data_IF_737923069686
#
_entry.id   IF_737923069686
#
_cell.length_a   1.000
_cell.length_b   1.000
_cell.length_c   1.000
_cell.angle_alpha   90.00
_cell.angle_beta   90.00
_cell.angle_gamma   90.00
#
_symmetry.space_group_name_H-M   'P 1'
#
loop_
_entity.id
_entity.type
_entity.pdbx_description
1 polymer ?
#
# COMPACT_ATOMS: atom_id res chain seq x y z
N UNK A 1 21.26 36.22 -9.06
CA UNK A 1 22.59 35.38 -8.97
C UNK A 1 21.49 34.67 -7.29
N UNK A 2 21.57 33.53 -6.94
CA UNK A 2 19.81 32.49 -6.34
C UNK A 2 20.60 32.19 -5.38
N UNK A 3 20.20 32.48 -4.31
CA UNK A 3 20.69 32.00 -3.24
C UNK A 3 20.10 30.97 -2.52
N UNK A 4 21.27 29.74 -2.64
CA UNK A 4 21.65 28.61 -1.95
C UNK A 4 21.16 28.79 -0.48
N UNK A 5 19.73 28.23 -0.44
CA UNK A 5 19.06 27.65 1.24
C UNK A 5 19.43 26.62 1.50
N UNK A 6 19.89 25.91 2.10
CA UNK A 6 19.84 24.31 3.52
C UNK A 6 19.39 23.16 2.89
N UNK A 7 20.38 22.64 2.32
CA UNK A 7 20.17 21.08 3.02
C UNK A 7 20.30 21.04 4.22
N UNK A 8 19.10 20.79 4.47
CA UNK A 8 18.50 20.29 6.38
C UNK A 8 18.72 18.70 6.27
N UNK A 9 19.95 18.41 6.79
CA UNK A 9 20.42 17.18 7.29
C UNK A 9 18.89 16.44 8.43
N UNK A 10 18.68 15.12 7.71
CA UNK A 10 17.08 14.25 8.68
C UNK A 10 17.79 13.77 9.21
N UNK A 11 18.17 14.08 11.11
CA UNK A 11 18.34 13.57 11.93
C UNK A 11 17.85 12.31 12.06
N UNK A 12 18.19 10.95 11.35
CA UNK A 12 17.83 9.81 12.14
C UNK A 12 17.90 9.41 13.11
N UNK A 13 17.23 9.54 14.07
CA UNK A 13 17.25 9.31 15.77
C UNK A 13 17.30 7.44 15.24
N UNK A 14 17.97 7.41 15.16
CA UNK A 14 18.76 5.86 15.65
C UNK A 14 18.61 5.04 16.81
N UNK A 15 17.58 3.60 16.63
CA UNK A 15 17.29 3.14 17.85
C UNK A 15 19.01 2.28 18.25
N UNK A 16 19.70 2.49 18.35
CA UNK A 16 20.97 1.66 18.39
C UNK A 16 20.86 0.31 19.28
N UNK A 17 19.75 -0.43 18.69
CA UNK A 17 19.89 -1.85 19.34
C UNK A 17 21.00 -2.61 19.56
N UNK A 18 21.37 -2.72 20.36
CA UNK A 18 22.66 -3.97 20.81
C UNK A 18 22.30 -5.26 20.23
N UNK A 19 22.37 -5.57 19.03
CA UNK A 19 22.58 -7.16 18.75
C UNK A 19 22.98 -8.36 18.93
N UNK A 20 22.52 -8.76 20.22
CA UNK A 20 22.73 -10.09 20.80
C UNK A 20 22.19 -10.53 19.70
N UNK A 21 22.90 -11.70 19.31
CA UNK A 21 22.13 -12.69 17.95
C UNK A 21 21.27 -13.62 18.30
N UNK A 22 19.98 -13.02 18.74
CA UNK A 22 18.90 -13.50 18.81
C UNK A 22 18.35 -14.38 17.45
N UNK A 23 18.37 -15.76 17.58
CA UNK A 23 17.86 -16.27 16.67
C UNK A 23 16.39 -15.64 15.72
N UNK A 24 16.58 -14.64 15.02
CA UNK A 24 15.71 -13.80 14.66
C UNK A 24 15.13 -15.39 13.27
N UNK A 25 14.19 -15.91 13.30
CA UNK A 25 13.17 -16.75 12.82
C UNK A 25 12.93 -16.14 11.47
N UNK A 26 13.80 -16.69 10.32
CA UNK A 26 13.75 -16.45 8.81
C UNK A 26 12.32 -16.20 8.74
N UNK A 27 11.82 -14.79 8.59
CA UNK A 27 10.02 -15.07 8.10
C UNK A 27 10.04 -16.21 6.60
N UNK A 28 9.04 -17.14 6.83
CA UNK A 28 8.89 -17.84 5.44
C UNK A 28 7.79 -17.83 5.05
N UNK A 29 7.82 -17.63 3.76
CA UNK A 29 6.41 -17.21 3.32
C UNK A 29 4.92 -18.43 2.88
N UNK A 30 4.24 -18.10 3.57
CA UNK A 30 3.16 -19.27 3.29
C UNK A 30 2.20 -19.56 2.20
N UNK A 31 2.00 -20.74 2.26
CA UNK A 31 0.54 -20.91 1.06
C UNK A 31 -0.39 -20.23 1.58
N UNK A 32 -1.54 -19.42 0.36
CA UNK A 32 -2.09 -18.99 0.77
C UNK A 32 -3.29 -19.37 0.03
N UNK A 33 -4.37 -20.22 0.83
CA UNK A 33 -5.32 -21.01 0.24
C UNK A 33 -5.70 -20.05 -0.79
N UNK A 34 -6.40 -21.22 -1.49
CA UNK A 34 -7.38 -20.53 -3.37
C UNK A 34 -8.56 -20.28 -3.00
N UNK A 35 -8.78 -21.08 -2.48
CA UNK A 35 -10.39 -20.71 -1.66
C UNK A 35 -9.96 -19.16 -1.11
N UNK A 36 -9.63 -18.72 -0.35
CA UNK A 36 -9.34 -17.62 0.45
C UNK A 36 -9.22 -16.35 -0.82
N UNK A 37 -8.31 -16.78 -1.78
CA UNK A 37 -7.89 -15.96 -3.05
C UNK A 37 -8.87 -15.66 -4.19
N UNK A 38 -9.56 -16.56 -3.95
CA UNK A 38 -11.09 -16.78 -4.89
C UNK A 38 -11.86 -16.12 -4.28
N UNK A 39 -11.97 -15.40 -3.27
CA UNK A 39 -12.92 -14.66 -2.05
C UNK A 39 -12.86 -12.99 -2.94
N UNK A 40 -11.51 -12.85 -3.30
CA UNK A 40 -10.88 -11.35 -3.58
C UNK A 40 -10.64 -10.85 -4.80
N UNK A 41 -9.98 -12.00 -5.59
CA UNK A 41 -9.66 -12.09 -6.23
C UNK A 41 -10.29 -13.04 -7.69
N UNK A 42 -11.12 -11.75 -8.66
CA UNK A 42 -12.26 -12.69 -9.50
C UNK A 42 -11.79 -12.88 -10.80
N UNK A 43 -12.34 -13.92 -11.10
CA UNK A 43 -12.16 -14.51 -12.66
C UNK A 43 -12.78 -13.19 -13.68
N UNK A 44 -12.17 -13.10 -14.29
CA UNK A 44 -12.61 -12.17 -15.73
C UNK A 44 -12.50 -12.60 -16.80
N UNK A 45 -13.04 -12.65 -17.65
CA UNK A 45 -12.70 -12.24 -19.33
C UNK A 45 -13.41 -10.38 -19.67
N UNK A 46 -12.88 -10.06 -19.92
CA UNK A 46 -13.39 -8.33 -20.28
C UNK A 46 -13.77 -8.77 -21.55
N UNK A 47 -15.59 -8.52 -21.83
CA UNK A 47 -15.87 -8.29 -23.11
C UNK A 47 -15.09 -7.14 -23.77
N UNK A 48 -14.26 -7.45 -24.94
CA UNK A 48 -13.52 -6.75 -25.45
C UNK A 48 -13.79 -7.26 -27.19
N UNK A 49 -14.97 -7.78 -27.66
CA UNK A 49 -15.56 -7.93 -28.76
C UNK A 49 -15.04 -6.72 -29.65
N UNK A 50 -15.27 -5.25 -29.54
CA UNK A 50 -15.23 -4.36 -30.10
C UNK A 50 -14.28 -3.49 -29.80
N UNK A 51 -12.91 -3.96 -29.70
CA UNK A 51 -11.69 -3.26 -29.71
C UNK A 51 -10.85 -3.23 -30.16
N UNK A 52 -10.04 -2.22 -30.73
CA UNK A 52 -8.97 -2.17 -31.83
C UNK A 52 -7.82 -2.98 -30.99
N UNK A 53 -7.08 -3.85 -31.78
CA UNK A 53 -5.99 -4.20 -31.40
C UNK A 53 -4.96 -3.50 -31.89
N UNK A 54 -4.18 -2.66 -30.38
CA UNK A 54 -2.98 -1.76 -31.07
C UNK A 54 -1.89 -2.30 -30.93
N UNK A 55 -1.51 -3.60 -30.74
CA UNK A 55 -0.05 -4.66 -30.54
C UNK A 55 -0.08 -5.50 -31.56
N UNK A 56 1.06 -5.50 -32.04
CA UNK A 56 1.81 -6.44 -33.27
C UNK A 56 1.42 -7.69 -32.76
N UNK A 57 0.83 -9.08 -33.21
CA UNK A 57 0.99 -10.34 -32.89
C UNK A 57 2.13 -11.35 -33.21
N UNK A 58 3.16 -10.47 -34.02
CA UNK A 58 4.10 -11.44 -34.46
C UNK A 58 5.00 -11.94 -33.35
N UNK A 59 5.80 -12.62 -33.88
CA UNK A 59 6.79 -13.84 -32.72
C UNK A 59 7.71 -12.56 -32.78
N UNK A 60 8.64 -11.92 -33.21
CA UNK A 60 9.58 -10.81 -32.76
C UNK A 60 9.18 -9.91 -32.12
N UNK A 61 8.06 -9.50 -32.02
CA UNK A 61 7.08 -8.72 -31.06
C UNK A 61 7.45 -9.37 -29.61
N UNK A 62 6.62 -10.22 -29.77
CA UNK A 62 6.68 -11.19 -28.37
C UNK A 62 7.94 -12.05 -28.04
N UNK A 63 8.36 -11.74 -27.75
CA UNK A 63 10.28 -12.27 -27.76
C UNK A 63 11.31 -11.37 -27.67
N UNK A 64 10.71 -9.84 -27.59
CA UNK A 64 11.60 -8.92 -27.00
C UNK A 64 11.63 -9.04 -25.24
N UNK A 65 12.99 -8.91 -25.69
CA UNK A 65 13.51 -8.68 -24.12
C UNK A 65 13.17 -7.51 -23.42
N UNK A 66 12.22 -6.59 -23.91
CA UNK A 66 12.45 -5.42 -22.93
C UNK A 66 11.22 -4.85 -23.99
N UNK A 67 9.63 -4.95 -24.02
CA UNK A 67 8.68 -4.06 -24.69
C UNK A 67 8.22 -2.08 -24.00
N UNK A 68 9.09 -2.21 -23.08
CA UNK A 68 8.85 -0.62 -22.22
C UNK A 68 8.45 0.43 -23.57
N UNK A 69 9.39 1.03 -24.57
CA UNK A 69 9.17 1.79 -25.04
C UNK A 69 8.18 1.95 -26.48
N UNK A 70 7.65 0.50 -26.29
CA UNK A 70 6.65 0.23 -27.04
C UNK A 70 5.03 0.32 -26.76
N UNK A 71 5.20 0.15 -25.98
CA UNK A 71 4.18 -0.22 -24.92
C UNK A 71 3.67 1.06 -24.29
N UNK A 72 4.43 2.39 -24.06
CA UNK A 72 5.10 3.42 -23.66
C UNK A 72 3.99 4.64 -24.75
N UNK A 73 4.32 4.41 -25.92
CA UNK A 73 4.13 4.98 -26.82
C UNK A 73 2.40 4.24 -27.54
N UNK A 74 2.03 3.46 -27.37
CA UNK A 74 0.94 3.14 -27.60
C UNK A 74 -0.14 3.68 -26.35
N UNK A 75 0.03 3.59 -24.89
CA UNK A 75 -0.19 4.17 -23.99
C UNK A 75 -1.00 5.67 -24.37
N UNK A 76 0.49 6.54 -25.00
CA UNK A 76 0.66 7.90 -25.03
C UNK A 76 -0.70 8.00 -25.99
N UNK A 77 -0.45 7.46 -27.29
CA UNK A 77 -1.50 7.89 -28.27
C UNK A 77 -2.66 7.35 -28.04
N UNK A 78 -3.17 6.33 -26.79
CA UNK A 78 -4.37 6.17 -27.06
C UNK A 78 -5.30 6.36 -25.54
N UNK A 79 -6.79 6.25 -25.46
CA UNK A 79 -7.38 6.55 -24.14
C UNK A 79 -7.68 5.02 -23.62
N UNK A 80 -7.97 4.50 -24.64
CA UNK A 80 -8.40 2.64 -24.05
C UNK A 80 -7.47 1.42 -24.63
N UNK A 81 -7.08 1.18 -23.84
CA UNK A 81 -6.00 0.15 -23.83
C UNK A 81 -6.48 -0.89 -24.06
N UNK A 82 -6.46 -2.24 -24.43
CA UNK A 82 -6.66 -3.61 -24.32
C UNK A 82 -5.18 -4.29 -24.44
N UNK A 83 -4.38 -4.36 -23.19
CA UNK A 83 -2.66 -5.03 -23.22
C UNK A 83 -3.08 -6.59 -24.12
N UNK A 84 -1.94 -6.68 -24.74
CA UNK A 84 -1.77 -8.01 -26.07
C UNK A 84 -2.24 -9.10 -24.91
N UNK A 85 -2.89 -10.51 -25.26
CA UNK A 85 -2.85 -11.79 -24.29
C UNK A 85 -1.43 -12.60 -24.01
N UNK A 86 -0.32 -11.71 -23.90
CA UNK A 86 0.85 -12.48 -23.46
C UNK A 86 1.74 -11.35 -22.44
N UNK A 87 3.05 -12.45 -22.01
CA UNK A 87 3.54 -11.80 -20.74
C UNK A 87 4.24 -10.34 -21.55
N UNK A 88 3.96 -9.36 -21.08
CA UNK A 88 5.25 -8.05 -21.49
C UNK A 88 6.26 -7.82 -20.62
N UNK A 89 7.70 -7.56 -21.12
CA UNK A 89 8.30 -7.34 -20.31
C UNK A 89 8.76 -5.98 -20.56
N UNK A 90 8.68 -5.34 -18.71
CA UNK A 90 9.58 -3.88 -18.49
C UNK A 90 10.73 -3.86 -18.09
N UNK A 91 11.24 -2.79 -18.21
CA UNK A 91 12.55 -1.87 -17.98
C UNK A 91 12.15 -0.97 -16.53
N UNK A 92 13.67 -0.59 -15.87
CA UNK A 92 13.50 0.20 -14.95
C UNK A 92 12.73 1.48 -15.08
N UNK A 93 12.11 1.95 -16.27
CA UNK A 93 11.60 3.06 -16.10
C UNK A 93 10.13 2.93 -16.26
N UNK A 94 9.92 1.74 -16.18
CA UNK A 94 8.10 1.64 -15.98
C UNK A 94 7.24 1.97 -16.91
N UNK A 95 6.13 2.03 -16.69
CA UNK A 95 4.89 2.86 -17.95
C UNK A 95 4.95 3.65 -16.95
N UNK A 96 4.28 5.11 -17.56
CA UNK A 96 3.98 6.37 -17.08
C UNK A 96 2.24 6.52 -17.43
N UNK A 97 1.36 7.04 -17.17
CA UNK A 97 0.04 6.29 -17.33
C UNK A 97 -0.85 8.12 -17.35
N UNK A 98 -0.60 8.55 -18.34
CA UNK A 98 -1.13 9.96 -17.97
C UNK A 98 -2.87 10.19 -17.84
N UNK A 99 -3.73 11.19 -18.28
CA UNK A 99 -5.00 11.38 -17.70
C UNK A 99 -5.98 10.75 -18.75
N UNK A 100 -6.98 10.18 -18.53
CA UNK A 100 -8.01 9.99 -19.51
C UNK A 100 -7.62 8.19 -20.12
N UNK A 101 -6.94 8.06 -19.03
CA UNK A 101 -6.49 6.38 -19.90
C UNK A 101 -7.35 5.08 -18.62
N UNK A 102 -8.11 4.93 -19.80
CA UNK A 102 -8.41 3.13 -19.53
C UNK A 102 -7.83 1.84 -20.14
N UNK A 103 -6.94 1.16 -18.81
CA UNK A 103 -5.76 0.12 -19.20
C UNK A 103 -6.64 -1.22 -18.84
N UNK A 104 -7.24 -1.91 -19.61
CA UNK A 104 -7.46 -3.54 -19.84
C UNK A 104 -6.34 -4.53 -19.98
N UNK A 105 -6.29 -5.82 -19.14
CA UNK A 105 -5.49 -6.90 -19.14
C UNK A 105 -6.57 -7.81 -19.64
N UNK A 106 -5.55 -8.67 -20.66
CA UNK A 106 -6.50 -9.59 -20.70
C UNK A 106 -6.59 -10.95 -19.57
N UNK A 107 -6.59 -12.11 -19.70
CA UNK A 107 -6.21 -13.15 -19.22
C UNK A 107 -5.02 -13.57 -19.09
N UNK A 108 -4.10 -13.39 -20.23
CA UNK A 108 -2.73 -14.09 -20.41
C UNK A 108 -2.30 -13.09 -19.90
N UNK A 109 -2.36 -11.74 -20.03
CA UNK A 109 -1.70 -10.27 -20.27
C UNK A 109 -1.09 -9.80 -18.76
N UNK A 110 0.20 -10.59 -18.73
CA UNK A 110 1.14 -10.48 -17.73
C UNK A 110 2.20 -9.23 -18.15
N UNK A 111 2.15 -7.98 -16.77
CA UNK A 111 3.36 -7.40 -17.28
C UNK A 111 3.90 -7.78 -16.19
N UNK A 112 5.74 -8.49 -16.43
CA UNK A 112 6.75 -8.30 -15.82
C UNK A 112 7.89 -7.50 -15.51
N UNK A 113 8.05 -6.94 -14.88
CA UNK A 113 9.64 -6.38 -14.45
C UNK A 113 10.69 -6.88 -14.49
N UNK A 114 11.84 -6.68 -15.53
CA UNK A 114 13.05 -7.18 -15.84
C UNK A 114 13.85 -5.90 -15.52
N UNK A 115 14.00 -5.23 -15.14
CA UNK A 115 14.97 -4.01 -14.82
C UNK A 115 15.25 -4.18 -13.27
N UNK A 116 16.53 -3.02 -12.70
CA UNK A 116 16.87 -3.39 -11.75
C UNK A 116 16.24 -1.96 -11.09
N UNK A 117 15.79 -2.43 -9.54
CA UNK A 117 15.12 -1.17 -8.45
C UNK A 117 16.54 -0.12 -8.51
N UNK A 118 16.88 0.70 -9.50
CA UNK A 118 17.39 1.66 -9.48
C UNK A 118 16.98 3.26 -8.75
N UNK A 119 16.24 3.43 -8.22
CA UNK A 119 15.37 4.31 -7.33
C UNK A 119 14.48 5.09 -7.48
N UNK A 120 13.69 6.02 -6.70
CA UNK A 120 11.97 6.74 -6.88
C UNK A 120 11.61 6.59 -7.73
N UNK A 121 12.32 6.27 -9.20
CA UNK A 121 11.45 6.41 -10.74
C UNK A 121 11.31 4.69 -11.31
N UNK A 122 11.42 3.72 -10.29
CA UNK A 122 11.46 2.13 -11.09
C UNK A 122 10.06 1.37 -10.82
N UNK A 123 8.69 2.27 -10.76
CA UNK A 123 7.59 1.89 -10.14
C UNK A 123 7.31 0.99 -11.88
N UNK A 124 6.81 0.15 -11.11
CA UNK A 124 6.13 -0.73 -12.35
C UNK A 124 5.00 0.22 -13.07
N UNK A 125 3.82 0.47 -12.86
CA UNK A 125 3.32 1.52 -13.41
C UNK A 125 2.87 2.63 -12.51
N UNK A 126 3.28 4.00 -13.11
CA UNK A 126 3.17 5.46 -12.43
C UNK A 126 2.35 6.27 -12.83
N UNK A 127 1.32 6.45 -12.47
CA UNK A 127 0.27 7.38 -12.58
C UNK A 127 0.37 8.94 -11.36
N UNK A 128 0.83 9.52 -12.36
CA UNK A 128 1.24 11.01 -12.10
C UNK A 128 0.80 12.09 -12.40
N UNK A 129 0.48 13.27 -11.77
CA UNK A 129 0.02 14.33 -11.92
C UNK A 129 -1.21 14.07 -12.99
N UNK A 130 -1.98 12.98 -12.89
CA UNK A 130 -3.46 12.49 -13.67
C UNK A 130 -3.98 12.55 -13.56
N UNK A 131 -5.44 12.42 -13.77
CA UNK A 131 -6.91 12.51 -13.85
C UNK A 131 -7.33 11.49 -14.42
N UNK A 132 -8.28 10.81 -14.11
CA UNK A 132 -9.38 9.96 -14.56
C UNK A 132 -8.88 8.55 -15.47
N UNK A 133 -8.30 8.02 -14.55
CA UNK A 133 -7.33 6.48 -14.83
C UNK A 133 -8.20 5.33 -13.89
N UNK A 134 -8.19 4.47 -14.80
CA UNK A 134 -9.13 3.38 -15.03
C UNK A 134 -7.80 2.12 -14.95
N UNK A 135 -7.38 1.22 -13.91
CA UNK A 135 -6.39 -0.08 -14.48
C UNK A 135 -7.65 -1.31 -14.28
N UNK A 136 -7.78 -1.98 -15.26
CA UNK A 136 -8.53 -3.17 -14.98
C UNK A 136 -7.95 -4.58 -14.79
N UNK A 137 -7.99 -5.69 -14.35
CA UNK A 137 -7.69 -7.03 -14.00
C UNK A 137 -6.06 -6.91 -13.95
N UNK A 138 -5.23 -5.93 -13.87
CA UNK A 138 -3.77 -5.79 -13.90
C UNK A 138 -3.35 -6.73 -13.24
N UNK A 139 -2.34 -8.05 -14.29
CA UNK A 139 -1.31 -8.91 -13.40
C UNK A 139 -0.14 -8.38 -13.44
N UNK A 140 0.69 -8.26 -12.46
CA UNK A 140 1.72 -7.36 -12.41
C UNK A 140 2.97 -8.40 -11.52
N UNK A 141 4.09 -8.79 -11.72
CA UNK A 141 5.33 -9.45 -11.61
C UNK A 141 6.46 -8.32 -11.02
N UNK A 142 6.66 -8.12 -10.14
CA UNK A 142 8.22 -7.10 -9.72
C UNK A 142 8.98 -7.89 -10.26
N UNK A 143 9.93 -7.11 -9.22
CA UNK A 143 11.52 -7.92 -9.47
C UNK A 143 12.14 -7.62 -8.50
N UNK A 144 11.19 -8.15 -7.12
CA UNK A 144 11.97 -8.00 -5.98
C UNK A 144 13.31 -8.56 -5.64
N UNK A 145 13.49 -8.79 -6.07
CA UNK A 145 15.36 -9.70 -5.94
C UNK A 145 16.27 -8.64 -6.44
N UNK A 146 15.97 -8.11 -7.93
CA UNK A 146 16.72 -7.29 -8.76
C UNK A 146 16.87 -5.93 -8.39
N UNK A 147 17.86 -5.36 -7.66
CA UNK A 147 18.76 -4.03 -6.87
C UNK A 147 19.93 -3.87 -8.17
N UNK A 148 19.96 -2.52 -7.85
CA UNK A 148 21.47 -2.15 -8.19
C UNK A 148 22.46 -2.30 -6.92
N UNK A 149 23.82 -1.94 -6.70
CA UNK A 149 24.54 -3.07 -6.09
C UNK A 149 24.21 -1.72 -4.78
N UNK A 150 23.84 -0.06 -6.04
CA UNK A 150 24.13 0.94 -4.60
C UNK A 150 22.62 1.04 -3.96
N UNK A 151 21.69 0.79 -4.78
CA UNK A 151 20.46 0.24 -4.10
C UNK A 151 20.16 0.13 -2.35
N UNK A 152 20.49 0.84 -1.84
CA UNK A 152 19.16 0.33 -0.48
C UNK A 152 18.30 1.06 -0.02
N UNK A 153 17.38 1.46 -0.88
CA UNK A 153 16.15 2.49 -0.72
C UNK A 153 15.11 1.33 -0.94
N UNK A 154 13.88 1.38 -0.43
CA UNK A 154 12.81 1.17 -0.43
C UNK A 154 11.30 1.81 -1.57
N UNK A 155 11.89 2.14 -2.48
CA UNK A 155 10.58 2.47 -3.70
C UNK A 155 10.73 0.98 -4.80
N UNK A 156 9.82 1.81 -5.71
CA UNK A 156 9.58 0.94 -7.18
C UNK A 156 8.74 -0.25 -6.89
N UNK A 157 7.21 0.88 -6.63
CA UNK A 157 6.21 -0.12 -6.39
C UNK A 157 5.64 -1.11 -7.68
N UNK A 158 4.48 -1.94 -7.58
CA UNK A 158 3.58 -2.45 -8.73
C UNK A 158 3.08 -1.54 -9.28
N UNK A 159 2.08 -0.79 -8.90
CA UNK A 159 1.39 0.05 -9.23
C UNK A 159 1.52 1.18 -8.17
N UNK A 160 2.01 2.87 -8.63
CA UNK A 160 2.25 4.04 -7.99
C UNK A 160 1.25 5.14 -8.23
N UNK A 161 0.63 5.58 -7.50
CA UNK A 161 -0.22 6.21 -7.30
C UNK A 161 0.45 7.86 -6.84
N UNK A 162 0.75 8.83 -7.66
CA UNK A 162 1.02 10.30 -7.13
C UNK A 162 0.25 11.13 -7.59
N UNK A 163 -0.09 12.53 -6.56
CA UNK A 163 -0.64 13.52 -7.27
C UNK A 163 -1.94 13.62 -7.98
N UNK A 164 -2.55 12.34 -7.99
CA UNK A 164 -3.65 12.06 -9.19
C UNK A 164 -5.26 12.09 -8.48
N UNK A 165 -5.99 12.27 -9.55
CA UNK A 165 -7.54 12.60 -9.58
C UNK A 165 -8.27 11.60 -9.52
N UNK A 166 -8.94 10.86 -9.34
CA UNK A 166 -10.51 9.85 -9.62
C UNK A 166 -9.58 8.69 -10.93
N UNK A 167 -8.61 7.78 -9.73
CA UNK A 167 -7.79 6.55 -10.33
C UNK A 167 -8.75 5.40 -9.67
N UNK A 168 -9.02 4.43 -10.04
CA UNK A 168 -9.76 3.48 -9.92
C UNK A 168 -8.73 2.10 -10.60
N UNK A 169 -8.45 1.30 -9.46
CA UNK A 169 -7.36 0.36 -9.47
C UNK A 169 -8.46 -1.28 -9.72
N UNK A 170 -8.76 -2.25 -10.61
CA UNK A 170 -9.68 -2.64 -10.53
C UNK A 170 -9.63 -4.10 -10.73
N UNK A 171 -9.71 -4.98 -9.36
CA UNK A 171 -9.22 -6.43 -9.50
C UNK A 171 -7.97 -7.23 -10.03
N UNK A 172 -7.15 -6.36 -9.12
CA UNK A 172 -5.12 -6.31 -9.40
C UNK A 172 -4.69 -7.54 -8.93
N UNK A 173 -4.24 -8.49 -9.34
CA UNK A 173 -2.85 -9.17 -9.05
C UNK A 173 -1.79 -8.88 -9.12
N UNK A 174 -0.88 -8.54 -7.78
CA UNK A 174 0.35 -7.69 -7.75
C UNK A 174 1.30 -8.94 -7.18
N UNK A 175 2.52 -9.11 -8.12
CA UNK A 175 3.57 -10.03 -6.73
C UNK A 175 4.96 -9.59 -6.91
N UNK A 176 5.82 -10.19 -5.92
CA UNK A 176 7.19 -10.23 -5.81
C UNK A 176 7.51 -8.53 -6.32
N UNK A 177 6.78 -7.29 -5.97
CA UNK A 177 7.49 -5.97 -5.86
C UNK A 177 9.04 -5.96 -4.76
N UNK A 178 9.19 -4.74 -5.70
CA UNK A 178 10.35 -4.44 -4.74
C UNK A 178 10.38 -3.67 -3.76
N UNK A 179 9.62 -2.68 -3.94
CA UNK A 179 8.89 -1.81 -2.70
C UNK A 179 7.33 -2.17 -2.78
N UNK A 180 6.59 -1.33 -2.57
CA UNK A 180 5.00 -1.60 -2.16
C UNK A 180 4.20 -2.35 -3.45
N UNK A 181 3.16 -3.12 -3.08
CA UNK A 181 1.98 -3.95 -4.05
C UNK A 181 1.84 -2.56 -4.85
N UNK A 182 1.32 -1.46 -4.03
CA UNK A 182 0.24 -0.32 -4.40
C UNK A 182 1.27 0.75 -3.56
N UNK A 183 1.13 2.15 -4.03
CA UNK A 183 1.58 3.39 -3.50
C UNK A 183 0.29 4.36 -3.54
N UNK A 184 0.05 4.58 -2.81
CA UNK A 184 -1.10 6.19 -2.70
C UNK A 184 -0.67 7.38 -2.00
N UNK A 185 0.33 8.38 -2.63
CA UNK A 185 0.47 9.31 -1.70
C UNK A 185 1.25 10.30 -2.69
N UNK A 186 1.96 11.54 -2.85
CA UNK A 186 2.98 12.18 -2.88
C UNK A 186 4.62 11.54 -3.11
N UNK A 187 5.30 12.47 -3.98
CA UNK A 187 6.79 12.86 -3.60
C UNK A 187 7.02 13.65 -3.81
N UNK A 188 6.36 15.19 -3.61
CA UNK A 188 6.62 16.60 -3.65
C UNK A 188 5.68 16.98 -2.70
N UNK A 189 4.54 16.59 -1.90
CA UNK A 189 4.12 16.89 -0.95
C UNK A 189 2.55 17.28 -1.44
N UNK A 190 2.16 17.25 -2.87
CA UNK A 190 0.66 17.03 -3.14
C UNK A 190 -0.15 15.92 -2.26
N UNK A 191 -0.79 15.26 -3.18
CA UNK A 191 -1.89 14.59 -2.19
C UNK A 191 -2.73 13.86 -3.77
N UNK A 192 -3.46 12.63 -3.54
CA UNK A 192 -4.15 11.93 -4.16
C UNK A 192 -5.37 12.26 -4.61
N UNK A 193 -6.93 12.03 -4.85
CA UNK A 193 -8.11 12.31 -4.34
C UNK A 193 -9.01 11.24 -5.38
N UNK A 194 -9.80 10.54 -4.30
CA UNK A 194 -10.98 9.93 -5.16
C UNK A 194 -10.13 8.83 -5.65
N UNK A 195 -9.32 7.82 -4.92
CA UNK A 195 -8.64 6.67 -5.11
C UNK A 195 -9.38 5.27 -5.19
N UNK A 196 -9.77 4.91 -5.73
CA UNK A 196 -10.69 3.51 -5.82
C UNK A 196 -9.98 2.35 -5.93
N UNK A 197 -9.47 1.25 -4.94
CA UNK A 197 -8.76 0.47 -5.36
C UNK A 197 -9.97 -1.00 -4.59
N UNK A 198 -10.46 -1.56 -5.68
CA UNK A 198 -11.30 -3.07 -5.48
C UNK A 198 -11.05 -3.84 -6.45
N UNK A 199 -10.79 -5.26 -5.16
CA UNK A 199 -10.90 -6.34 -5.77
C UNK A 199 -9.42 -6.75 -5.75
N UNK A 200 -8.75 -7.85 -5.60
CA UNK A 200 -7.07 -8.26 -5.89
C UNK A 200 -6.67 -9.06 -5.13
N UNK A 201 -5.60 -9.38 -5.23
CA UNK A 201 -4.52 -10.05 -4.28
C UNK A 201 -3.11 -9.50 -4.69
N UNK A 202 -2.22 -9.18 -3.68
CA UNK A 202 -1.48 -8.80 -3.15
C UNK A 202 -0.37 -9.78 -2.72
N UNK A 203 0.56 -10.44 -3.07
CA UNK A 203 1.41 -11.15 -2.75
C UNK A 203 2.89 -11.24 -2.65
N UNK A 204 3.78 -10.82 -1.12
CA UNK A 204 5.22 -10.50 -1.54
C UNK A 204 5.56 -9.84 -1.69
N UNK A 205 4.74 -8.43 -1.30
CA UNK A 205 5.53 -7.21 -1.47
C UNK A 205 6.60 -6.96 -0.23
N UNK A 206 7.52 -6.27 -0.87
CA UNK A 206 9.35 -6.30 -0.28
C UNK A 206 8.88 -5.37 0.82
N UNK A 207 8.21 -4.52 1.00
CA UNK A 207 7.67 -3.13 2.08
C UNK A 207 6.09 -3.91 2.49
N UNK A 208 5.47 -2.42 2.21
CA UNK A 208 3.67 -2.95 2.34
C UNK A 208 3.04 -3.28 1.41
N UNK A 209 1.77 -4.18 1.34
CA UNK A 209 0.94 -4.38 0.43
C UNK A 209 0.53 -3.20 -0.27
N UNK A 210 0.32 -1.96 0.70
CA UNK A 210 -0.59 -0.75 0.08
C UNK A 210 0.08 -0.01 1.15
N UNK A 211 0.50 1.35 0.82
CA UNK A 211 1.03 2.55 1.83
C UNK A 211 -0.16 3.34 0.75
N UNK A 212 -0.68 4.37 1.81
CA UNK A 212 -1.08 5.20 1.53
C UNK A 212 -0.65 6.49 2.26
N UNK A 213 -0.04 7.43 1.85
CA UNK A 213 1.21 8.30 1.96
C UNK A 213 0.55 9.67 2.55
N UNK A 214 -0.37 10.39 1.61
CA UNK A 214 -0.82 11.56 1.13
C UNK A 214 -1.96 11.39 0.23
N UNK A 215 -3.49 11.52 0.86
CA UNK A 215 -4.44 11.24 -0.26
C UNK A 215 -5.90 12.08 0.87
N UNK A 216 -6.94 11.91 -0.18
CA UNK A 216 -7.84 12.70 0.24
C UNK A 216 -9.10 10.98 -0.52
N UNK A 217 -10.00 11.28 0.39
CA UNK A 217 -11.34 10.20 -0.25
C UNK A 217 -10.64 9.00 -0.70
N UNK A 218 -9.88 7.94 -0.24
CA UNK A 218 -9.15 6.66 -0.46
C UNK A 218 -10.90 5.69 -0.15
N UNK A 219 -10.63 4.94 -0.92
CA UNK A 219 -11.58 3.20 -0.84
C UNK A 219 -10.84 2.12 -1.14
N UNK A 220 -10.24 1.40 -0.32
CA UNK A 220 -9.92 -0.13 -0.17
C UNK A 220 -10.91 -0.50 0.22
N UNK A 221 -11.32 -1.67 -1.55
CA UNK A 221 -12.39 -2.86 -0.66
C UNK A 221 -12.24 -4.23 -1.18
N UNK A 222 -12.35 -5.28 -0.53
CA UNK A 222 -12.51 -6.04 -1.08
C UNK A 222 -10.99 -7.20 -1.36
N UNK A 223 -9.40 -6.56 -0.97
CA UNK A 223 -8.86 -6.80 -1.16
C UNK A 223 -8.19 -8.09 -0.17
N UNK A 224 -7.17 -9.16 -0.46
CA UNK A 224 -6.54 -9.83 -0.53
C UNK A 224 -5.08 -9.25 -0.18
N UNK A 225 -4.22 -8.89 0.97
CA UNK A 225 -2.84 -8.95 1.32
C UNK A 225 -1.95 -10.16 1.65
N UNK A 226 -1.05 -10.26 1.46
CA UNK A 226 -0.50 -11.51 1.95
C UNK A 226 1.26 -11.56 1.83
N UNK A 227 1.80 -12.17 2.91
CA UNK A 227 3.61 -12.38 2.78
C UNK A 227 4.05 -11.20 2.69
N UNK A 228 3.46 -10.20 3.26
CA UNK A 228 5.18 -8.73 3.12
C UNK A 228 5.67 -8.75 3.68
N UNK A 229 7.23 -9.09 3.59
CA UNK A 229 8.51 -9.06 4.41
C UNK A 229 9.81 -8.92 3.36
N UNK A 230 10.82 -8.23 4.32
CA UNK A 230 11.67 -7.81 3.54
C UNK A 230 12.73 -6.35 3.82
N UNK A 231 11.71 -5.33 3.62
CA UNK A 231 12.13 -4.03 4.28
C UNK A 231 10.92 -3.16 5.18
N UNK A 232 11.37 -2.89 6.10
CA UNK A 232 10.50 -2.65 7.04
C UNK A 232 9.76 -1.04 6.19
N UNK A 233 8.35 -1.12 6.34
CA UNK A 233 7.46 -1.51 7.85
C UNK A 233 7.03 -3.09 7.58
N UNK A 234 6.93 -3.37 6.36
CA UNK A 234 6.36 -4.94 5.73
C UNK A 234 4.97 -5.16 6.53
N UNK A 235 4.12 -4.31 6.76
CA UNK A 235 2.78 -4.35 6.63
C UNK A 235 1.88 -4.65 5.56
N UNK A 236 0.37 -5.38 5.76
CA UNK A 236 -0.95 -5.57 4.64
C UNK A 236 -0.95 -4.43 3.75
N UNK A 237 -1.48 -3.42 5.00
CA UNK A 237 -1.41 -1.57 4.56
C UNK A 237 -0.47 -0.79 6.01
N UNK A 238 -0.64 0.24 4.99
CA UNK A 238 0.25 1.14 5.94
C UNK A 238 -0.37 2.22 5.56
N UNK A 239 -0.25 3.07 6.51
CA UNK A 239 -1.39 4.84 6.28
C UNK A 239 -0.16 5.49 7.05
N UNK A 240 0.64 5.76 6.04
CA UNK A 240 1.32 6.56 6.81
C UNK A 240 2.14 8.52 6.04
N UNK A 241 1.92 9.04 6.52
CA UNK A 241 2.35 10.30 5.87
C UNK A 241 4.07 10.50 5.80
N UNK A 242 4.26 11.11 4.92
CA UNK A 242 6.00 11.28 4.64
C UNK A 242 6.48 12.23 5.06
N UNK A 243 5.37 13.53 4.83
CA UNK A 243 6.04 14.77 5.05
C UNK A 243 4.75 15.75 5.83
N UNK A 244 5.16 16.54 6.95
CA UNK A 244 4.49 17.39 7.60
C UNK A 244 3.30 18.34 6.58
N UNK A 245 3.30 18.40 4.83
CA UNK A 245 2.53 19.07 4.73
C UNK A 245 1.47 18.06 3.72
N UNK A 246 1.58 16.41 4.03
CA UNK A 246 0.67 15.30 3.87
C UNK A 246 -0.63 15.71 4.35
N UNK A 247 -1.76 15.07 3.32
CA UNK A 247 -2.82 14.70 3.70
C UNK A 247 -3.26 13.36 3.65
N UNK A 248 -4.02 13.48 5.05
CA UNK A 248 -4.73 11.98 5.02
C UNK A 248 -6.08 12.19 5.73
N UNK A 249 -7.06 12.27 4.60
CA UNK A 249 -8.62 12.29 5.59
C UNK A 249 -9.39 11.78 4.06
N UNK A 250 -9.92 10.82 4.98
CA UNK A 250 -11.76 10.45 4.53
C UNK A 250 -10.95 9.09 4.12
N UNK A 251 -10.38 8.09 4.75
CA UNK A 251 -9.15 6.95 4.52
C UNK A 251 -10.80 5.71 4.49
N UNK A 252 -11.35 4.76 3.90
CA UNK A 252 -12.25 3.86 4.07
C UNK A 252 -11.51 2.87 3.07
N UNK A 253 -11.17 1.82 4.32
CA UNK A 253 -10.77 0.24 4.17
C UNK A 253 -11.88 -0.73 4.24
N UNK A 254 -12.34 -1.37 3.72
CA UNK A 254 -13.57 -2.25 3.42
C UNK A 254 -13.42 -3.73 3.17
N UNK A 255 -13.73 -4.70 3.99
CA UNK A 255 -13.19 -6.27 3.67
C UNK A 255 -12.06 -6.42 2.81
N UNK A 256 -11.24 -6.11 3.99
CA UNK A 256 -10.15 -6.47 3.76
C UNK A 256 -9.34 -7.79 4.70
N UNK A 257 -8.65 -8.36 3.75
CA UNK A 257 -7.77 -9.46 4.72
C UNK A 257 -6.64 -9.24 4.13
N UNK A 258 -5.84 -10.32 5.54
CA UNK A 258 -4.58 -9.70 5.66
C UNK A 258 -3.98 -11.19 5.91
N UNK A 259 -2.70 -11.37 5.10
CA UNK A 259 -2.32 -12.90 5.89
C UNK A 259 -0.98 -13.24 5.91
N UNK A 260 -0.61 -13.37 7.05
CA UNK A 260 0.70 -14.09 7.42
C UNK A 260 1.76 -12.88 6.80
N UNK A 261 1.98 -11.53 7.58
CA UNK A 261 2.37 -10.20 7.07
C UNK A 261 3.63 -10.18 8.39
N UNK A 262 4.61 -9.89 8.00
CA UNK A 262 5.58 -9.87 8.87
C UNK A 262 5.82 -8.52 10.33
N UNK A 263 4.92 -7.43 10.20
CA UNK A 263 4.88 -6.73 11.49
C UNK A 263 2.81 -7.03 11.45
N UNK A 264 2.38 -6.15 10.20
CA UNK A 264 0.73 -6.19 11.06
C UNK A 264 -0.03 -6.02 9.54
N UNK A 265 -1.38 -6.62 9.65
CA UNK A 265 -2.17 -6.72 8.97
C UNK A 265 -2.26 -4.97 8.67
N UNK A 266 -2.86 -4.16 9.52
CA UNK A 266 -3.29 -3.13 9.30
C UNK A 266 -1.67 -1.62 10.14
N UNK A 267 -0.60 -0.98 9.77
CA UNK A 267 -0.52 -0.21 10.84
C UNK A 267 -1.32 1.08 10.26
N UNK A 268 -1.13 1.97 11.54
CA UNK A 268 -1.21 3.80 11.18
C UNK A 268 -0.25 4.36 11.85
N UNK A 269 0.49 5.20 11.16
CA UNK A 269 1.54 5.86 11.87
C UNK A 269 1.34 7.18 11.52
N UNK A 270 1.04 8.12 12.56
CA UNK A 270 1.03 10.06 12.46
C UNK A 270 2.09 10.70 12.97
N UNK A 271 2.72 10.19 13.47
CA UNK A 271 4.12 10.56 13.98
C UNK A 271 4.63 11.82 13.10
N UNK A 272 4.66 12.14 11.85
CA UNK A 272 4.89 13.10 10.97
C UNK A 272 3.93 14.22 10.67
N UNK A 273 2.76 13.92 11.46
CA UNK A 273 1.57 14.95 11.70
C UNK A 273 1.85 15.92 13.14
N UNK A 274 2.78 15.51 14.15
CA UNK A 274 3.68 16.31 15.16
C UNK A 274 3.70 18.03 15.01
N UNK A 275 2.96 18.56 15.68
CA UNK A 275 3.39 20.16 15.11
C UNK A 275 4.16 20.68 16.61
N UNK A 276 4.72 22.14 16.31
CA UNK A 276 5.12 22.57 16.87
C UNK A 276 4.01 23.97 17.53
N UNK A 277 3.11 24.09 16.41
CA UNK A 277 2.09 24.92 16.68
C UNK A 277 0.98 24.83 16.37
N UNK A 278 -0.13 25.14 17.09
CA UNK A 278 -1.32 24.52 17.33
C UNK A 278 -2.25 24.90 16.19
N UNK A 279 -1.70 25.86 15.64
CA UNK A 279 -2.58 26.07 14.20
C UNK A 279 -2.47 25.48 13.36
N UNK A 280 -1.96 24.77 13.26
CA UNK A 280 -1.13 23.84 11.76
C UNK A 280 -1.16 22.24 12.30
N UNK A 281 -1.76 21.69 13.38
CA UNK A 281 -2.41 20.50 12.96
C UNK A 281 -3.10 20.04 12.09
N UNK A 282 -2.81 18.77 11.67
CA UNK A 282 -3.49 17.42 10.77
C UNK A 282 -4.68 17.41 11.31
N UNK A 283 -5.48 17.14 10.47
CA UNK A 283 -7.14 16.06 10.83
C UNK A 283 -7.16 14.74 9.99
N UNK A 284 -7.40 13.86 10.92
CA UNK A 284 -7.47 12.61 9.77
C UNK A 284 -8.98 12.04 10.48
N UNK A 285 -9.21 11.12 9.32
CA UNK A 285 -10.40 10.38 9.21
C UNK A 285 -9.95 8.94 8.68
N UNK A 286 -10.43 8.20 9.60
CA UNK A 286 -9.93 6.74 8.70
C UNK A 286 -11.33 5.91 9.44
N UNK A 287 -12.01 4.79 8.58
CA UNK A 287 -12.67 3.63 8.70
C UNK A 287 -11.91 2.55 8.09
N UNK A 288 -12.28 1.33 9.29
CA UNK A 288 -11.24 0.54 8.90
C UNK A 288 -12.63 -0.59 8.97
N UNK A 289 -13.28 -1.37 8.50
CA UNK A 289 -14.26 -1.80 8.27
C UNK A 289 -14.41 -3.73 7.89
N UNK A 290 -15.11 -4.69 8.47
CA UNK A 290 -14.60 -6.02 8.42
C UNK A 290 -13.20 -6.14 7.74
N UNK A 291 -12.27 -5.83 8.44
CA UNK A 291 -10.44 -6.29 8.41
C UNK A 291 -10.87 -7.56 9.13
N UNK A 292 -9.96 -8.82 8.56
CA UNK A 292 -9.31 -9.87 9.32
C UNK A 292 -8.14 -10.02 8.73
N UNK A 293 -7.04 -10.57 9.84
CA UNK A 293 -6.04 -10.49 9.68
C UNK A 293 -5.59 -11.88 10.26
N UNK A 294 -4.42 -12.65 9.49
CA UNK A 294 -4.57 -14.19 10.00
C UNK A 294 -2.64 -14.11 9.90
N UNK A 295 -2.39 -14.18 11.18
CA UNK A 295 -1.02 -14.65 11.12
C UNK A 295 0.53 -13.78 11.13
N UNK A 296 -0.33 -12.62 11.27
CA UNK A 296 0.94 -11.66 10.95
C UNK A 296 0.85 -11.13 13.07
N UNK A 297 2.30 -10.24 13.07
CA UNK A 297 2.89 -10.09 14.23
C UNK A 297 1.54 -9.81 15.08
N UNK A 298 1.19 -8.41 14.10
CA UNK A 298 -0.13 -7.62 15.24
C UNK A 298 -1.02 -7.68 13.76
N UNK A 299 -2.63 -7.45 14.33
CA UNK A 299 -3.79 -7.66 13.51
C UNK A 299 -3.67 -5.79 13.13
N UNK A 300 -3.64 -5.13 14.05
CA UNK A 300 -3.37 -3.63 13.82
C UNK A 300 -2.45 -3.33 14.77
N UNK A 301 -2.21 -2.13 14.08
CA UNK A 301 -0.98 -1.11 14.67
C UNK A 301 -0.91 0.20 14.75
N UNK A 302 -1.00 0.81 15.87
CA UNK A 302 -0.87 2.21 15.77
C UNK A 302 0.49 3.17 16.40
N UNK A 303 1.07 4.46 16.27
CA UNK A 303 1.97 4.65 16.13
C UNK A 303 1.67 6.43 16.27
N UNK A 304 1.05 7.10 17.09
CA UNK A 304 0.22 8.29 16.82
C UNK A 304 0.79 9.40 17.23
N UNK A 305 1.58 9.31 18.41
CA UNK A 305 2.85 10.29 18.80
C UNK A 305 3.52 10.10 19.69
N UNK A 306 4.91 9.78 18.71
CA UNK A 306 5.94 9.66 19.53
C UNK A 306 7.24 10.57 19.54
N UNK A 307 7.13 11.90 18.62
CA UNK A 307 8.18 12.97 18.13
C UNK A 307 7.94 13.89 19.22
N UNK A 308 7.86 13.76 20.36
CA UNK A 308 7.98 14.63 21.63
C UNK A 308 7.67 16.41 21.18
N UNK A 309 6.86 16.52 20.46
CA UNK A 309 6.40 17.84 20.02
C UNK A 309 4.61 17.89 20.93
N UNK A 310 4.48 19.45 20.62
CA UNK A 310 3.65 19.66 21.76
C UNK A 310 2.46 19.38 20.74
N UNK A 311 1.97 19.21 19.79
CA UNK A 311 0.47 18.94 19.00
C UNK A 311 0.84 17.90 18.23
N UNK A 312 -0.02 16.73 18.38
CA UNK A 312 -0.02 15.80 17.05
C UNK A 312 -1.51 15.96 16.18
N UNK A 313 -1.45 14.86 15.34
CA UNK A 313 -2.94 14.95 14.74
C UNK A 313 -4.13 14.85 15.39
N UNK A 314 -5.36 15.43 15.03
CA UNK A 314 -6.37 15.30 15.30
C UNK A 314 -7.62 14.48 14.56
N UNK A 315 -8.59 14.16 15.00
CA UNK A 315 -9.69 13.66 14.12
C UNK A 315 -10.35 12.19 14.86
N UNK A 316 -10.77 11.05 14.09
CA UNK A 316 -11.12 9.58 14.46
C UNK A 316 -10.62 8.65 13.32
N UNK A 317 -10.21 7.35 14.29
CA UNK A 317 -10.13 6.02 13.55
C UNK A 317 -10.94 5.02 13.68
N UNK A 318 -12.00 4.54 13.00
CA UNK A 318 -13.31 3.95 13.20
C UNK A 318 -12.59 2.41 13.02
N UNK A 319 -12.75 1.28 13.91
CA UNK A 319 -12.79 -0.43 13.79
C UNK A 319 -13.62 -0.68 13.66
N UNK A 320 -14.27 -1.22 13.13
CA UNK A 320 -15.50 -1.71 12.97
C UNK A 320 -15.31 -3.38 12.59
N UNK A 321 -16.25 -4.55 13.08
CA UNK A 321 -16.59 -5.79 13.35
C UNK A 321 -15.07 -6.11 12.46
N UNK A 322 -13.70 -6.29 13.27
CA UNK A 322 -12.50 -6.72 12.99
C UNK A 322 -12.49 -8.23 13.38
N UNK A 323 -12.09 -8.76 12.96
CA UNK A 323 -11.32 -10.25 13.27
C UNK A 323 -9.66 -10.03 13.08
N UNK A 324 -9.08 -11.09 14.51
CA UNK A 324 -7.44 -11.01 14.71
C UNK A 324 -7.48 -12.55 15.12
N UNK A 325 -6.54 -13.21 14.17
CA UNK A 325 -6.42 -14.89 14.53
C UNK A 325 -4.90 -14.93 14.22
N UNK A 326 -4.60 -15.98 15.47
CA UNK A 326 -3.23 -16.34 15.07
C UNK A 326 -1.62 -15.11 15.03
N UNK A 327 -2.17 -13.99 15.78
CA UNK A 327 -1.81 -13.05 15.98
C UNK A 327 -0.75 -13.15 17.50
N UNK A 328 0.84 -12.67 17.54
CA UNK A 328 1.71 -12.71 18.89
C UNK A 328 1.24 -11.67 19.46
N UNK A 329 0.51 -10.13 18.68
CA UNK A 329 -0.39 -9.26 19.98
C UNK A 329 -1.16 -8.47 18.92
N UNK A 330 -2.19 -8.80 18.91
CA UNK A 330 -3.70 -8.49 18.17
C UNK A 330 -3.62 -6.80 17.41
N UNK A 331 -3.67 -6.05 18.79
CA UNK A 331 -3.36 -4.92 18.84
C UNK A 331 -2.14 -4.10 19.16
N UNK A 332 -1.53 -3.69 18.84
CA UNK A 332 -0.34 -3.00 19.34
C UNK A 332 -0.43 -1.33 19.19
N UNK A 333 0.17 -1.06 19.76
CA UNK A 333 0.08 0.44 20.17
C UNK A 333 1.34 1.52 21.10
N UNK A 334 1.69 2.65 20.44
CA UNK A 334 2.36 3.34 21.60
C UNK A 334 1.68 4.01 22.68
N UNK A 335 2.31 3.71 23.84
CA UNK A 335 1.79 4.30 25.11
C UNK A 335 1.29 6.02 25.27
N UNK A 336 1.91 7.08 24.17
CA UNK A 336 2.45 8.31 24.59
C UNK A 336 0.56 8.77 24.66
N UNK A 337 0.09 9.94 24.94
CA UNK A 337 -1.01 10.51 24.63
C UNK A 337 -1.33 10.82 23.52
N UNK A 338 -2.28 10.69 23.09
CA UNK A 338 -2.68 11.41 21.40
C UNK A 338 -3.69 12.09 21.26
N UNK A 339 -4.18 13.30 20.12
CA UNK A 339 -5.78 13.87 20.13
C UNK A 339 -6.57 12.98 19.24
N UNK A 340 -6.16 12.48 18.57
CA UNK A 340 -7.01 11.00 17.95
C UNK A 340 -7.74 10.09 18.69
N UNK A 341 -9.28 10.45 18.45
CA UNK A 341 -10.42 9.33 18.82
C UNK A 341 -10.24 8.16 18.19
N UNK A 342 -9.91 7.05 19.08
CA UNK A 342 -10.16 5.33 18.47
C UNK A 342 -11.45 4.95 18.70
N UNK A 343 -12.13 4.45 17.76
CA UNK A 343 -13.46 3.68 18.41
C UNK A 343 -13.67 2.58 17.79
N UNK A 344 -13.46 1.34 18.26
CA UNK A 344 -13.65 0.38 18.27
C UNK A 344 -14.91 -0.64 18.49
N UNK A 345 -15.44 -1.62 17.70
CA UNK A 345 -16.76 -2.28 17.89
C UNK A 345 -16.79 -3.35 17.32
N UNK A 346 -17.54 -4.54 17.82
CA UNK A 346 -17.06 -5.89 17.30
C UNK A 346 -15.79 -6.50 17.14
N UNK A 347 -15.30 -5.86 17.89
CA UNK A 347 -13.82 -6.82 17.78
C UNK A 347 -13.72 -8.47 18.32
N UNK A 348 -13.29 -8.98 17.23
CA UNK A 348 -13.02 -10.53 17.40
C UNK A 348 -11.75 -10.83 17.48
N UNK A 349 -11.15 -11.17 18.87
CA UNK A 349 -9.74 -11.70 19.00
C UNK A 349 -10.19 -13.45 19.18
N UNK A 350 -9.15 -14.21 18.32
CA UNK A 350 -9.44 -15.81 19.26
C UNK A 350 -8.90 -15.86 19.96
N UNK A 351 -7.96 -15.44 20.84
CA UNK A 351 -6.91 -16.02 21.71
C UNK A 351 -8.09 -15.29 22.73
N UNK A 352 -8.40 -16.26 24.01
CA UNK A 352 -9.21 -15.54 25.14
C UNK A 352 -8.33 -14.67 25.68
N UNK A 353 -7.16 -14.64 26.40
CA UNK A 353 -6.15 -14.48 26.96
C UNK A 353 -6.13 -12.98 26.30
N UNK A 354 -5.03 -12.60 24.89
CA UNK A 354 -4.96 -11.68 23.87
C UNK A 354 -6.35 -10.56 24.44
N UNK A 355 -7.70 -11.51 24.21
CA UNK A 355 -8.83 -10.45 24.11
C UNK A 355 -8.99 -9.97 25.33
N UNK A 356 -8.99 -11.08 26.41
CA UNK A 356 -8.98 -9.71 27.72
C UNK A 356 -7.48 -8.83 27.73
N UNK A 357 -6.52 -9.29 27.43
CA UNK A 357 -5.27 -7.81 27.66
C UNK A 357 -6.11 -6.86 26.71
N UNK A 358 -6.59 -7.33 25.63
CA UNK A 358 -6.78 -5.53 24.99
C UNK A 358 -8.08 -5.22 25.23
N UNK A 359 -9.02 -5.82 25.74
CA UNK A 359 -10.01 -5.23 26.22
C UNK A 359 -9.48 -4.22 27.68
N UNK A 360 -8.70 -4.97 28.50
CA UNK A 360 -8.53 -3.85 29.82
C UNK A 360 -7.13 -3.18 29.46
N UNK A 361 -6.49 -2.99 28.40
CA UNK A 361 -5.61 -2.10 27.87
C UNK A 361 -6.43 -1.07 27.68
N UNK A 362 -7.63 -1.03 27.03
CA UNK A 362 -7.92 0.08 25.55
C UNK A 362 -9.00 0.77 27.19
N UNK A 363 -9.58 0.37 27.72
CA UNK A 363 -10.20 0.92 28.91
C UNK A 363 -9.27 1.88 29.46
N UNK A 364 -7.79 1.93 29.56
CA UNK A 364 -6.98 3.08 30.38
C UNK A 364 -6.58 3.89 29.71
N UNK A 365 -6.85 3.65 28.30
CA UNK A 365 -6.52 4.65 26.78
C UNK A 365 -7.43 5.99 26.98
N UNK A 366 -6.67 7.09 27.20
CA UNK A 366 -7.16 8.79 26.57
C UNK A 366 -7.54 8.34 25.00
N UNK A 367 -9.15 8.71 25.17
CA UNK A 367 -9.51 9.07 23.27
C UNK A 367 -9.56 7.68 22.86
N UNK A 368 -9.78 6.46 23.63
CA UNK A 368 -9.89 4.91 22.95
C UNK A 368 -11.35 4.70 23.65
N UNK A 369 -11.98 4.44 22.76
CA UNK A 369 -13.56 3.74 23.40
C UNK A 369 -13.65 2.31 22.54
N UNK A 370 -13.99 1.42 23.47
CA UNK A 370 -14.36 -0.04 22.76
C UNK A 370 -16.03 0.47 23.36
N UNK A 371 -17.25 0.49 22.14
CA UNK A 371 -18.23 0.83 21.93
C UNK A 371 -18.77 -0.74 22.27
N UNK A 372 -19.78 -1.21 23.21
CA UNK A 372 -20.87 -2.27 23.15
C UNK A 372 -21.59 -2.28 21.41
N UNK A 373 -21.69 -3.63 21.15
CA UNK A 373 -22.64 -4.09 19.69
C UNK A 373 -23.85 -3.13 20.27
#
# INVERSE_FOLDING_TARGET
MMNKRAQKLIFFTGLILFSLPINAQVFAVKNVPASLVGKYLKKSDPNISNTKNLFPADKKFRNLKDHTAFIQKIIDANRVIVLPDFKILINSKGLKIGSDKKIIFRNNSVIQSVGFADGRFSDVLKIYNAQNVEIINAVITGNRYSKTKTQTGQWSAGICVLNSKNVKIINSKISDTFGDGIFIGSEDGGFSENVVVESGWINKARRNGISVTSAKNVVLKNILISNTYGHDPQCGVDIEPSWEKDVLNNISLKNIYTFHNQVSGIAINLNEFNRQQASDYKTVDILIENHTDEGSKHGLLTSLNTDGLPHDAHGTIRIKNAKWQENQTPYWFTTNKHSIHIEFSGILIEDSKQKNDFENKIKSLQNVKLISE
#
